data_IF_742498340390
#
_entry.id   IF_742498340390
#
_cell.length_a   1.000
_cell.length_b   1.000
_cell.length_c   1.000
_cell.angle_alpha   90.00
_cell.angle_beta   90.00
_cell.angle_gamma   90.00
#
_symmetry.space_group_name_H-M   'P 1'
#
loop_
_entity.id
_entity.type
_entity.pdbx_description
1 polymer ?
#
# COMPACT_ATOMS: atom_id res chain seq x y z
N UNK A 1 11.26 7.02 41.84
CA UNK A 1 11.80 8.05 40.78
C UNK A 1 12.72 7.73 39.89
N UNK A 2 12.90 7.04 39.34
CA UNK A 2 13.46 6.73 38.68
C UNK A 2 13.27 6.31 37.39
N UNK A 3 11.99 5.85 37.44
CA UNK A 3 11.09 5.42 35.86
C UNK A 3 11.49 6.08 34.73
N UNK A 4 12.11 7.12 34.27
CA UNK A 4 11.87 8.07 33.52
C UNK A 4 11.51 7.91 32.20
N UNK A 5 12.62 6.72 31.60
CA UNK A 5 12.95 6.56 30.21
C UNK A 5 12.10 5.65 29.85
N UNK A 6 11.53 4.75 30.35
CA UNK A 6 10.61 3.38 29.76
C UNK A 6 9.37 3.99 28.88
N UNK A 7 8.46 5.09 28.87
CA UNK A 7 7.14 5.29 28.16
C UNK A 7 7.14 5.49 27.22
N UNK A 8 8.35 6.19 26.65
CA UNK A 8 7.71 6.05 25.23
C UNK A 8 7.76 5.19 24.41
N UNK A 9 8.80 3.95 24.02
CA UNK A 9 8.52 2.71 23.61
C UNK A 9 7.15 2.23 23.39
N UNK A 10 6.67 2.03 24.20
CA UNK A 10 5.34 1.51 23.89
C UNK A 10 4.54 1.51 23.41
N UNK A 11 4.34 3.01 22.65
CA UNK A 11 3.49 3.45 21.82
C UNK A 11 4.02 2.99 20.52
N UNK A 12 5.44 2.84 20.50
CA UNK A 12 5.85 2.98 18.58
C UNK A 12 5.91 1.32 18.34
N UNK A 13 5.81 0.19 19.51
CA UNK A 13 5.88 -0.64 19.31
C UNK A 13 4.24 -0.89 19.07
N UNK A 14 3.07 -0.21 19.78
CA UNK A 14 1.89 -0.79 18.93
C UNK A 14 1.83 -0.45 17.84
N UNK A 15 2.19 1.01 17.73
CA UNK A 15 2.25 1.31 15.52
C UNK A 15 2.62 0.39 15.14
N UNK A 16 3.33 -0.44 15.45
CA UNK A 16 4.11 -1.14 14.36
C UNK A 16 3.49 -2.31 14.32
N UNK A 17 2.45 -2.75 15.34
CA UNK A 17 1.80 -3.87 15.37
C UNK A 17 0.47 -3.41 14.73
N UNK A 18 0.32 -2.20 14.33
CA UNK A 18 -0.81 -2.31 13.70
C UNK A 18 -0.91 -2.28 12.23
N UNK A 19 -1.26 -2.90 11.08
CA UNK A 19 -1.15 -2.70 9.79
C UNK A 19 -2.46 -3.40 9.13
N UNK A 20 -2.51 -3.27 7.86
CA UNK A 20 -3.55 -3.77 7.15
C UNK A 20 -2.96 -4.84 5.76
N UNK A 21 -3.68 -5.40 5.02
CA UNK A 21 -3.71 -6.16 3.96
C UNK A 21 -4.46 -5.32 3.09
N UNK A 22 -4.14 -4.90 1.98
CA UNK A 22 -4.63 -3.90 1.16
C UNK A 22 -4.35 -5.03 -0.37
N UNK A 23 -5.67 -5.02 -1.28
CA UNK A 23 -5.45 -5.51 -2.42
C UNK A 23 -5.59 -4.22 -3.78
N UNK A 24 -3.88 -4.25 -4.43
CA UNK A 24 -4.41 -3.35 -5.25
C UNK A 24 -3.53 -3.89 -6.22
N UNK A 25 -4.25 -3.79 -7.61
CA UNK A 25 -3.49 -3.51 -9.16
C UNK A 25 -3.41 -5.21 -9.38
N UNK A 26 -4.15 -6.16 -8.58
CA UNK A 26 -4.41 -7.95 -8.53
C UNK A 26 -3.26 -8.44 -7.59
N UNK A 27 -2.30 -7.44 -6.62
CA UNK A 27 -1.57 -7.82 -5.47
C UNK A 27 -2.10 -7.07 -4.29
N UNK A 28 -1.80 -8.01 -3.19
CA UNK A 28 -1.83 -7.97 -1.72
C UNK A 28 -0.93 -7.08 -1.28
N UNK A 29 -0.76 -6.04 -0.11
CA UNK A 29 0.67 -5.39 0.25
C UNK A 29 0.21 -5.37 1.99
N UNK A 30 0.75 -5.46 2.42
CA UNK A 30 0.68 -5.23 4.17
C UNK A 30 1.48 -3.50 4.00
N UNK A 31 0.26 -3.30 4.67
CA UNK A 31 0.65 -1.74 4.79
C UNK A 31 0.39 -1.47 6.16
N UNK A 32 1.03 -0.82 7.09
CA UNK A 32 1.15 0.21 8.13
C UNK A 32 0.98 2.22 8.22
N UNK A 33 0.51 2.33 9.23
CA UNK A 33 0.80 4.02 8.97
C UNK A 33 2.02 4.49 8.60
N UNK A 34 2.36 5.42 7.31
CA UNK A 34 3.62 5.70 7.81
C UNK A 34 4.50 4.81 6.69
N UNK A 35 4.10 4.14 6.54
CA UNK A 35 4.94 3.02 5.13
C UNK A 35 4.54 3.56 3.86
N UNK A 36 5.61 3.68 3.05
CA UNK A 36 5.81 4.09 1.49
C UNK A 36 5.68 2.85 0.81
N UNK A 37 5.03 2.68 0.15
CA UNK A 37 4.81 1.25 -0.91
C UNK A 37 4.87 1.53 -2.80
N UNK A 38 5.07 0.82 -3.26
CA UNK A 38 5.33 1.09 -4.54
C UNK A 38 4.53 0.02 -5.55
N UNK A 39 2.93 0.65 -5.74
CA UNK A 39 2.14 -0.27 -6.55
C UNK A 39 1.95 0.13 -8.14
N UNK A 40 1.53 -0.49 -8.82
CA UNK A 40 1.26 -0.76 -10.13
C UNK A 40 0.44 0.71 -10.41
N UNK A 41 0.91 1.36 -11.38
CA UNK A 41 0.48 2.76 -12.15
C UNK A 41 -0.74 2.82 -11.85
N UNK A 42 -1.22 3.99 -10.88
CA UNK A 42 -2.46 4.90 -10.64
C UNK A 42 -2.46 6.09 -11.17
N UNK A 43 -3.81 6.39 -11.94
CA UNK A 43 -4.10 7.51 -12.65
C UNK A 43 -4.32 8.31 -11.60
N UNK A 44 -3.14 9.31 -10.98
CA UNK A 44 -3.03 10.70 -9.74
C UNK A 44 -2.24 10.91 -10.01
N UNK A 45 -1.95 12.44 -9.77
CA UNK A 45 -0.97 13.13 -9.76
C UNK A 45 -0.36 13.17 -8.80
N UNK A 46 1.23 13.46 -8.66
CA UNK A 46 2.15 13.62 -7.51
C UNK A 46 1.76 13.57 -6.47
N UNK A 47 1.67 14.19 -4.90
CA UNK A 47 0.86 14.72 -3.96
C UNK A 47 -0.31 14.94 -3.85
N UNK A 48 -1.14 14.36 -4.86
CA UNK A 48 -2.54 13.77 -4.43
C UNK A 48 -3.21 12.53 -3.37
N UNK A 49 -3.88 12.86 -3.28
CA UNK A 49 -4.53 11.53 -1.63
C UNK A 49 -5.02 10.59 -2.82
N UNK A 50 -5.09 9.32 -2.63
CA UNK A 50 -5.64 8.46 -3.10
C UNK A 50 -6.63 7.41 -1.86
N UNK A 51 -7.58 7.11 -1.75
CA UNK A 51 -8.28 5.94 -1.08
C UNK A 51 -8.28 4.61 -1.56
N UNK A 52 -7.86 3.77 -0.88
CA UNK A 52 -8.15 2.29 -1.20
C UNK A 52 -8.64 1.66 -1.00
N UNK A 53 -9.77 1.02 -1.51
CA UNK A 53 -11.12 0.86 -0.02
C UNK A 53 -10.96 -0.95 -0.42
N UNK A 54 -10.27 -1.40 -1.04
CA UNK A 54 -9.94 -2.86 -1.27
C UNK A 54 -9.32 -3.68 0.27
N UNK A 55 -9.57 -3.23 1.51
CA UNK A 55 -8.70 -3.58 2.77
C UNK A 55 -9.32 -4.99 3.09
N UNK A 56 -8.46 -6.11 2.76
CA UNK A 56 -8.86 -7.80 3.19
C UNK A 56 -8.65 -7.82 4.74
N UNK A 57 -7.63 -7.29 5.12
CA UNK A 57 -7.80 -7.42 6.84
C UNK A 57 -7.02 -6.39 7.49
N UNK A 58 -7.58 -6.28 8.90
CA UNK A 58 -6.45 -5.15 9.93
C UNK A 58 -6.54 -5.67 10.49
N UNK A 59 -5.15 -5.49 11.31
CA UNK A 59 -4.81 -6.19 12.58
C UNK A 59 -4.32 -5.47 13.24
N UNK A 60 -5.05 -4.42 14.43
CA UNK A 60 -4.47 -3.35 15.43
C UNK A 60 -4.21 -4.58 17.11
N UNK A 61 -3.18 -4.40 17.01
CA UNK A 61 -2.77 -5.54 18.43
C UNK A 61 -3.18 -6.94 18.10
N UNK A 62 -4.42 -7.44 18.91
CA UNK A 62 -4.99 -8.29 19.57
C UNK A 62 -6.23 -8.37 18.58
N UNK A 63 -6.38 -7.32 18.20
CA UNK A 63 -7.41 -7.09 17.60
C UNK A 63 -7.60 -7.73 15.83
N UNK A 64 -8.27 -8.59 15.37
CA UNK A 64 -7.98 -8.66 13.91
C UNK A 64 -9.08 -8.77 13.22
N UNK A 65 -9.43 -8.31 12.16
CA UNK A 65 -10.90 -8.03 11.31
C UNK A 65 -10.50 -8.79 9.99
N UNK A 66 -11.56 -9.18 9.21
CA UNK A 66 -10.83 -9.63 7.62
C UNK A 66 -12.06 -9.85 7.27
N UNK A 67 -12.09 -9.64 5.62
CA UNK A 67 -13.51 -9.73 4.44
C UNK A 67 -12.49 -9.83 3.46
N UNK A 68 -13.45 -9.84 2.69
CA UNK A 68 -13.14 -9.59 1.14
C UNK A 68 -14.16 -9.03 0.10
N UNK A 69 -13.77 -7.46 0.44
CA UNK A 69 -13.45 -6.74 0.89
C UNK A 69 -14.12 -6.53 2.74
N UNK A 70 -13.33 -5.90 3.67
CA UNK A 70 -14.16 -5.28 4.85
C UNK A 70 -14.59 -4.12 4.44
N UNK A 71 -15.72 -4.25 4.96
CA UNK A 71 -17.13 -2.73 4.71
C UNK A 71 -16.42 -1.81 5.09
N UNK A 72 -16.20 -0.53 4.71
CA UNK A 72 -16.09 0.62 5.45
C UNK A 72 -14.49 0.78 5.89
N UNK A 73 -13.69 -0.22 5.21
CA UNK A 73 -12.31 -0.27 5.47
C UNK A 73 -11.98 0.71 4.49
N UNK A 74 -10.75 1.86 4.95
CA UNK A 74 -10.40 2.31 3.75
C UNK A 74 -8.63 2.64 4.21
N UNK A 75 -7.76 2.69 3.24
CA UNK A 75 -6.29 3.31 3.97
C UNK A 75 -5.84 4.38 2.62
N UNK A 76 -5.74 5.26 3.91
CA UNK A 76 -5.45 6.36 2.68
C UNK A 76 -3.95 6.72 2.12
N UNK A 77 -3.67 7.13 1.37
CA UNK A 77 -2.25 7.31 1.45
C UNK A 77 -2.19 8.59 0.01
N UNK A 78 -1.26 8.90 0.01
CA UNK A 78 -0.80 10.39 -0.63
C UNK A 78 0.63 9.80 -1.73
N UNK A 79 -0.12 9.91 -3.33
CA UNK A 79 1.14 10.07 -4.00
C UNK A 79 2.21 10.83 -3.91
N UNK A 80 3.30 10.29 -3.70
CA UNK A 80 4.87 10.71 -3.59
C UNK A 80 5.46 10.61 -4.90
N UNK A 81 5.11 10.04 -5.92
CA UNK A 81 6.21 10.26 -7.33
C UNK A 81 5.48 8.90 -8.14
N UNK A 82 5.25 9.52 -9.34
CA UNK A 82 5.21 8.03 -10.33
C UNK A 82 6.87 7.89 -11.01
N UNK A 83 7.06 6.73 -10.96
CA UNK A 83 8.66 5.87 -11.32
C UNK A 83 8.43 4.76 -12.26
N UNK A 84 9.52 4.51 -12.75
CA UNK A 84 9.52 3.38 -13.76
C UNK A 84 10.44 2.28 -13.02
N UNK A 85 9.83 1.26 -13.08
CA UNK A 85 10.49 0.31 -12.64
C UNK A 85 12.00 0.24 -13.08
N UNK A 86 13.11 -1.00 -12.67
CA UNK A 86 14.30 -1.36 -13.35
C UNK A 86 13.77 -1.89 -14.96
N UNK A 87 14.52 -1.72 -16.01
CA UNK A 87 13.88 -2.11 -17.26
C UNK A 87 14.24 -3.45 -17.25
N UNK A 88 13.43 -4.05 -17.78
CA UNK A 88 13.27 -5.87 -18.15
C UNK A 88 13.76 -6.03 -19.78
N UNK A 89 14.94 -7.03 -19.76
CA UNK A 89 15.04 -7.30 -21.49
C UNK A 89 14.47 -8.67 -21.11
N UNK A 90 14.13 -8.41 -22.63
CA UNK A 90 13.70 -10.08 -23.15
C UNK A 90 14.47 -10.41 -24.39
N UNK A 91 15.47 -11.03 -24.43
CA UNK A 91 16.27 -11.67 -25.53
C UNK A 91 15.67 -12.87 -26.14
N UNK A 92 15.34 -12.70 -27.51
CA UNK A 92 14.78 -14.06 -28.21
C UNK A 92 15.59 -14.22 -29.08
N UNK A 93 15.92 -15.44 -29.34
CA UNK A 93 16.16 -16.17 -30.22
C UNK A 93 15.82 -17.75 -31.31
N UNK A 94 16.28 -17.54 -32.48
CA UNK A 94 15.72 -19.19 -32.73
C UNK A 94 17.20 -19.43 -33.43
N UNK A 95 17.51 -20.87 -33.26
CA UNK A 95 18.77 -21.85 -33.77
C UNK A 95 18.44 -22.12 -35.52
N UNK A 96 19.80 -21.57 -35.76
CA UNK A 96 19.92 -22.07 -37.14
C UNK A 96 18.93 -21.07 -38.34
N UNK A 97 18.63 -20.50 -38.03
CA UNK A 97 17.23 -19.10 -38.58
C UNK A 97 17.94 -17.89 -38.43
N UNK A 98 18.89 -17.67 -37.82
CA UNK A 98 19.12 -15.85 -37.86
C UNK A 98 18.57 -15.14 -37.17
N UNK A 99 17.06 -15.44 -36.53
CA UNK A 99 16.30 -14.43 -35.53
C UNK A 99 16.93 -14.43 -34.81
N UNK A 100 16.83 -12.88 -34.00
CA UNK A 100 17.25 -12.49 -32.91
C UNK A 100 16.58 -11.14 -32.47
N UNK A 101 16.01 -11.38 -31.42
CA UNK A 101 15.24 -10.30 -30.97
C UNK A 101 15.36 -9.69 -29.75
N UNK A 102 15.34 -8.39 -29.36
CA UNK A 102 15.24 -8.14 -28.06
C UNK A 102 14.15 -6.82 -27.73
N UNK A 103 14.05 -7.18 -26.87
CA UNK A 103 12.71 -6.38 -26.41
C UNK A 103 12.61 -5.91 -25.12
N UNK A 104 12.44 -4.62 -24.77
CA UNK A 104 12.47 -4.01 -22.93
C UNK A 104 11.68 -3.45 -22.85
N UNK A 105 11.24 -3.66 -21.49
CA UNK A 105 9.91 -2.96 -21.00
C UNK A 105 10.36 -2.82 -19.65
N UNK A 106 9.51 -1.26 -18.97
CA UNK A 106 10.13 -1.21 -17.67
C UNK A 106 8.27 -0.92 -17.39
N UNK A 107 7.88 -1.62 -16.08
CA UNK A 107 6.76 -1.47 -15.58
C UNK A 107 6.66 0.12 -14.85
N UNK A 108 5.26 0.60 -15.24
CA UNK A 108 5.31 1.95 -14.70
C UNK A 108 4.74 1.83 -13.35
N UNK A 109 5.17 2.38 -11.95
CA UNK A 109 4.65 2.35 -10.71
C UNK A 109 4.25 3.56 -9.86
N UNK A 110 3.41 3.50 -9.40
CA UNK A 110 3.39 4.75 -8.54
C UNK A 110 3.64 4.58 -6.89
N UNK A 111 4.14 4.92 -6.47
CA UNK A 111 4.84 5.25 -4.93
C UNK A 111 3.78 6.03 -4.00
N UNK A 112 3.29 5.37 -3.08
CA UNK A 112 2.33 5.89 -1.95
C UNK A 112 3.17 5.86 -0.85
N UNK A 113 2.62 6.66 0.14
CA UNK A 113 2.83 7.02 1.46
C UNK A 113 1.29 6.94 1.97
N UNK A 114 1.46 6.20 2.92
CA UNK A 114 0.49 5.67 3.67
C UNK A 114 -0.04 6.43 4.78
N UNK A 115 -0.93 7.27 5.35
CA UNK A 115 -1.07 8.43 5.74
C UNK A 115 -1.84 7.92 6.83
N UNK A 116 -2.81 7.13 6.45
CA UNK A 116 -3.79 6.28 7.39
C UNK A 116 -4.98 5.44 6.91
N UNK A 117 -5.00 4.33 8.17
CA UNK A 117 -5.79 3.19 7.81
C UNK A 117 -7.07 3.76 9.10
N UNK A 118 -8.36 3.29 8.25
CA UNK A 118 -9.64 3.78 8.77
C UNK A 118 -10.35 2.09 8.64
N UNK A 119 -10.83 2.04 9.66
CA UNK A 119 -11.70 0.84 9.55
C UNK A 119 -13.25 0.62 10.66
N UNK A 120 -13.93 0.39 10.05
CA UNK A 120 -15.43 0.20 10.94
C UNK A 120 -16.01 1.84 10.45
N UNK A 121 -15.22 2.40 8.92
CA UNK A 121 -16.03 3.57 9.01
C UNK A 121 -17.83 4.15 8.91
N UNK A 122 -18.18 3.58 9.82
CA UNK A 122 -19.79 4.29 10.25
C UNK A 122 -19.76 5.42 10.84
N UNK A 123 -18.91 5.72 11.52
CA UNK A 123 -18.99 6.94 12.04
C UNK A 123 -18.42 8.02 11.00
N UNK A 124 -17.00 7.75 10.21
CA UNK A 124 -16.94 8.91 9.71
C UNK A 124 -18.12 9.18 8.12
N UNK A 125 -19.01 7.85 8.09
CA UNK A 125 -20.28 8.05 7.16
C UNK A 125 -20.44 9.59 7.78
N UNK A 126 -21.08 9.18 8.72
CA UNK A 126 -22.22 10.03 9.46
C UNK A 126 -21.50 11.38 9.58
N UNK A 127 -20.09 12.01 9.68
CA UNK A 127 -20.12 13.04 9.50
C UNK A 127 -20.33 13.97 8.20
N UNK A 128 -19.68 12.79 7.48
CA UNK A 128 -20.30 13.04 6.03
C UNK A 128 -21.28 13.27 5.34
N UNK A 129 -22.24 12.66 5.62
CA UNK A 129 -23.48 13.28 5.70
C UNK A 129 -24.03 14.18 6.31
N UNK A 130 -23.32 14.81 7.09
CA UNK A 130 -23.78 16.52 7.62
C UNK A 130 -23.52 17.49 6.98
#
# INVERSE_FOLDING_TARGET
MILRGFFPRKNSLLTRMAFAIIKTGGRQYRVAEGDTIDVDLLEAEPGKQVVLADVLMHADGEKVTHGAPIDGAKVTAEVVEQRKDKKVVAYKFRRRKGYHRTVGHRRKLTRLKIKSISVGGKKSAKKEAE
#
